data_IF_957929073864
#
_entry.id   IF_957929073864
#
_cell.length_a   1.000
_cell.length_b   1.000
_cell.length_c   1.000
_cell.angle_alpha   90.00
_cell.angle_beta   90.00
_cell.angle_gamma   90.00
#
_symmetry.space_group_name_H-M   'P 1'
#
loop_
_entity.id
_entity.type
_entity.pdbx_description
1 polymer ?
#
# COMPACT_ATOMS: atom_id res chain seq x y z
N UNK A 1 -5.76 4.53 17.70
CA UNK A 1 -5.67 4.90 16.25
C UNK A 1 -6.22 5.97 15.59
N UNK A 2 -6.80 7.23 16.27
CA UNK A 2 -7.76 7.85 15.99
C UNK A 2 -6.62 9.19 15.25
N UNK A 3 -7.34 9.45 13.37
CA UNK A 3 -6.62 10.30 12.69
C UNK A 3 -5.43 9.41 11.94
N UNK A 4 -5.71 8.47 11.88
CA UNK A 4 -4.76 6.97 11.26
C UNK A 4 -6.23 6.18 10.49
N UNK A 5 -5.40 6.05 9.23
CA UNK A 5 -5.88 4.46 8.27
C UNK A 5 -5.43 3.53 8.29
N UNK A 6 -5.23 2.14 8.31
CA UNK A 6 -4.63 1.25 7.56
C UNK A 6 -4.30 1.16 6.42
N UNK A 7 -3.92 1.28 5.44
CA UNK A 7 -3.22 1.33 4.38
C UNK A 7 -2.36 -0.07 3.72
N UNK A 8 -1.72 -0.05 2.44
CA UNK A 8 -0.72 -0.87 2.15
C UNK A 8 -1.84 -2.17 1.98
N UNK A 9 -1.18 -3.41 2.11
CA UNK A 9 -1.58 -4.06 1.27
C UNK A 9 -2.35 -5.48 2.26
N UNK A 10 -2.44 -4.62 3.27
CA UNK A 10 -2.95 -5.69 4.63
C UNK A 10 -4.95 -4.53 4.13
N UNK A 11 -5.15 -3.39 4.12
CA UNK A 11 -5.97 -3.45 3.99
C UNK A 11 -7.05 -3.20 2.48
N UNK A 12 -5.91 -3.33 1.22
CA UNK A 12 -6.33 -3.65 0.15
C UNK A 12 -7.11 -5.05 0.06
N UNK A 13 -5.76 -5.98 0.65
CA UNK A 13 -6.55 -7.27 1.03
C UNK A 13 -8.00 -7.89 1.82
N UNK A 14 -7.97 -6.76 3.00
CA UNK A 14 -9.67 -7.03 3.54
C UNK A 14 -10.27 -6.30 2.98
N UNK A 15 -10.04 -5.37 1.99
CA UNK A 15 -11.54 -5.03 0.79
C UNK A 15 -11.54 -5.81 -0.42
N UNK A 16 -10.68 -6.58 -0.84
CA UNK A 16 -10.66 -7.47 -1.97
C UNK A 16 -10.34 -8.74 -1.68
N UNK A 17 -10.36 -9.29 -0.88
CA UNK A 17 -9.84 -10.76 -0.64
C UNK A 17 -8.45 -11.25 -1.56
N UNK A 18 -7.62 -10.59 -1.81
CA UNK A 18 -7.43 -11.78 -2.77
C UNK A 18 -6.02 -12.43 -2.40
N UNK A 19 -5.73 -11.66 -1.81
CA UNK A 19 -3.65 -12.52 -1.14
C UNK A 19 -4.05 -11.96 0.54
N UNK A 20 -3.10 -13.11 1.24
CA UNK A 20 -2.71 -12.81 2.64
C UNK A 20 -2.20 -11.89 2.87
N UNK A 21 -2.44 -10.81 3.44
CA UNK A 21 -1.27 -9.56 4.11
C UNK A 21 -1.53 -9.62 5.95
N UNK A 22 -0.57 -9.36 6.13
CA UNK A 22 -0.33 -9.60 7.75
C UNK A 22 0.28 -8.01 8.52
N UNK A 23 1.15 -7.31 7.93
CA UNK A 23 1.45 -6.08 8.13
C UNK A 23 0.81 -5.08 8.16
N UNK A 24 0.84 -4.43 9.49
CA UNK A 24 -0.11 -3.27 9.60
C UNK A 24 0.50 -1.74 9.37
N UNK A 25 0.52 -0.91 8.46
CA UNK A 25 0.66 -0.01 8.21
C UNK A 25 -0.27 0.95 8.15
N UNK A 26 -0.29 1.74 9.05
CA UNK A 26 -0.95 2.76 9.75
C UNK A 26 -0.56 4.44 9.01
N UNK A 27 -1.30 5.04 8.62
CA UNK A 27 -0.30 6.56 7.89
C UNK A 27 -1.34 7.58 8.13
N UNK A 28 -0.86 8.36 8.67
CA UNK A 28 -2.24 9.96 9.15
C UNK A 28 -2.11 11.07 9.62
N UNK A 29 -2.53 11.80 10.26
CA UNK A 29 -1.87 12.91 10.88
C UNK A 29 -1.96 12.37 12.37
N UNK A 30 -0.82 12.47 13.13
CA UNK A 30 -0.95 11.83 14.78
C UNK A 30 -1.71 12.51 15.44
N UNK A 31 -2.39 12.44 16.06
CA UNK A 31 -3.43 13.29 17.07
C UNK A 31 -2.50 12.96 18.76
N UNK A 32 -1.37 12.32 19.08
CA UNK A 32 -0.66 12.26 19.80
C UNK A 32 0.94 12.45 19.85
N UNK A 33 1.40 12.52 20.66
CA UNK A 33 3.24 11.59 20.60
C UNK A 33 3.17 10.48 20.61
N UNK A 34 4.12 9.90 19.75
CA UNK A 34 4.68 8.59 19.52
C UNK A 34 4.72 7.70 20.80
N UNK A 35 5.21 8.18 21.61
CA UNK A 35 5.32 7.70 23.15
C UNK A 35 3.90 7.15 23.84
N UNK A 36 2.59 8.12 23.47
CA UNK A 36 1.31 7.42 23.92
C UNK A 36 1.23 6.85 22.77
N UNK A 37 1.82 6.02 21.49
CA UNK A 37 1.33 5.27 20.59
C UNK A 37 2.00 4.17 21.22
N UNK A 38 3.30 4.21 21.27
CA UNK A 38 4.11 2.96 21.85
C UNK A 38 3.19 2.39 23.56
N UNK A 39 3.14 2.96 24.49
CA UNK A 39 2.34 3.09 25.52
C UNK A 39 1.13 2.09 25.09
N UNK A 40 0.36 2.52 24.41
CA UNK A 40 -0.83 1.88 23.51
C UNK A 40 -0.57 0.41 23.40
N UNK A 41 0.42 0.35 22.44
CA UNK A 41 0.85 -1.15 21.76
C UNK A 41 1.18 -1.92 22.82
N UNK A 42 2.25 -1.19 23.88
CA UNK A 42 2.85 -2.60 24.30
C UNK A 42 1.70 -2.74 25.51
N UNK A 43 0.20 -2.11 25.80
CA UNK A 43 -0.37 -2.66 26.64
C UNK A 43 -0.71 -3.75 25.66
N UNK A 44 -0.69 -4.06 24.48
CA UNK A 44 -1.43 -5.11 23.95
C UNK A 44 -0.41 -6.42 23.54
N UNK A 45 0.82 -6.01 24.40
CA UNK A 45 1.54 -7.42 23.92
C UNK A 45 3.27 -6.80 24.23
N UNK A 46 4.14 -7.85 24.04
CA UNK A 46 5.36 -7.36 23.66
C UNK A 46 5.72 -6.46 22.48
N UNK A 47 6.34 -5.41 22.40
CA UNK A 47 7.20 -5.16 21.19
C UNK A 47 8.34 -4.84 21.11
N UNK A 48 8.93 -4.83 19.98
CA UNK A 48 10.46 -4.35 19.75
C UNK A 48 10.54 -3.38 18.98
N UNK A 49 10.90 -1.96 19.11
CA UNK A 49 11.10 -1.08 18.11
C UNK A 49 12.15 -1.08 17.25
N UNK A 50 11.95 -0.99 15.97
CA UNK A 50 13.16 -1.34 14.96
C UNK A 50 13.46 0.24 14.26
N UNK A 51 12.97 1.04 14.49
CA UNK A 51 12.82 2.27 13.59
C UNK A 51 12.03 3.26 14.68
N UNK A 52 12.90 4.47 14.54
CA UNK A 52 11.73 5.57 15.44
C UNK A 52 12.42 6.85 14.60
N UNK A 53 11.93 7.68 13.97
CA UNK A 53 12.09 9.21 13.43
C UNK A 53 10.71 10.06 14.28
N UNK A 54 10.92 11.38 14.06
CA UNK A 54 9.88 12.39 14.07
C UNK A 54 8.10 12.03 13.29
N UNK A 55 8.80 11.19 11.80
CA UNK A 55 7.30 10.86 11.20
C UNK A 55 7.08 9.47 10.81
N UNK A 56 8.38 8.72 11.74
CA UNK A 56 7.77 7.14 11.22
C UNK A 56 8.12 6.30 12.72
N UNK A 57 7.11 5.42 12.90
CA UNK A 57 7.09 4.56 14.39
C UNK A 57 7.24 3.44 13.55
N UNK A 58 8.16 2.35 13.25
CA UNK A 58 8.28 0.74 13.21
C UNK A 58 9.09 -0.01 14.38
N UNK A 59 7.44 -0.91 14.44
CA UNK A 59 7.43 -1.68 15.64
C UNK A 59 7.18 -3.23 15.44
N UNK A 60 7.49 -4.15 16.43
CA UNK A 60 6.97 -5.61 15.86
C UNK A 60 6.53 -5.71 17.39
N UNK A 61 5.14 -6.21 16.90
CA UNK A 61 3.88 -6.38 18.06
C UNK A 61 3.80 -7.97 17.82
N UNK A 62 3.57 -8.70 18.86
CA UNK A 62 3.37 -10.23 18.96
C UNK A 62 4.24 -10.89 17.59
N UNK A 63 5.37 -10.43 17.00
CA UNK A 63 5.88 -10.63 15.56
C UNK A 63 4.93 -10.19 14.73
N UNK A 64 4.02 -9.60 14.36
CA UNK A 64 3.46 -8.65 13.37
C UNK A 64 4.16 -7.57 13.12
N UNK A 65 4.40 -6.71 11.74
CA UNK A 65 5.43 -5.70 11.46
C UNK A 65 4.05 -4.80 11.53
N UNK A 66 4.22 -3.16 12.28
CA UNK A 66 3.17 -2.39 12.74
C UNK A 66 4.21 -1.12 12.19
N UNK A 67 3.83 -0.66 11.24
CA UNK A 67 4.22 0.68 10.70
C UNK A 67 3.25 2.16 10.88
N UNK A 68 3.61 2.84 11.70
CA UNK A 68 2.67 4.25 11.89
C UNK A 68 4.17 5.40 11.33
N UNK A 69 3.01 6.01 10.31
CA UNK A 69 3.86 6.87 9.98
C UNK A 69 2.95 8.23 9.79
N UNK A 70 3.69 9.72 9.52
CA UNK A 70 2.64 11.01 10.13
C UNK A 70 2.74 11.34 8.36
N UNK A 71 1.73 11.75 8.18
CA UNK A 71 1.09 11.50 6.99
C UNK A 71 0.95 12.71 6.48
N UNK A 72 0.42 13.59 7.10
CA UNK A 72 0.10 14.76 7.20
C UNK A 72 0.45 15.77 6.05
N UNK A 73 1.22 15.41 5.53
CA UNK A 73 2.14 16.31 4.25
C UNK A 73 1.39 15.79 2.80
N UNK A 74 0.54 14.63 2.49
CA UNK A 74 -0.26 14.35 1.51
C UNK A 74 -1.78 14.07 1.71
N UNK A 75 -2.70 14.22 1.24
CA UNK A 75 -3.87 14.71 1.18
C UNK A 75 -4.58 13.15 0.56
N UNK A 76 -5.36 13.18 1.40
CA UNK A 76 -6.70 11.96 1.04
C UNK A 76 -7.40 12.10 -0.47
N UNK A 77 -7.17 10.89 -1.29
CA UNK A 77 -8.16 11.23 -2.23
C UNK A 77 -9.53 11.09 -2.31
N UNK A 78 -10.25 9.98 -1.30
CA UNK A 78 -11.48 10.06 -1.29
C UNK A 78 -11.32 9.64 0.19
N UNK A 79 -12.85 9.86 1.07
CA UNK A 79 -13.16 9.01 2.20
C UNK A 79 -12.26 7.81 2.96
N UNK A 80 -12.96 7.39 4.22
CA UNK A 80 -12.23 6.07 4.51
C UNK A 80 -12.98 5.51 4.45
N UNK A 81 -13.13 3.61 4.14
CA UNK A 81 -13.96 3.02 4.39
C UNK A 81 -13.75 2.12 5.39
N UNK A 82 -14.97 2.00 5.65
CA UNK A 82 -15.05 1.66 7.72
C UNK A 82 -15.43 0.20 7.39
N UNK A 83 -14.85 -0.49 7.77
CA UNK A 83 -14.83 -2.16 7.57
C UNK A 83 -14.41 -3.00 9.00
N UNK A 84 -15.57 -3.46 9.43
CA UNK A 84 -15.49 -3.76 11.47
C UNK A 84 -15.02 -2.93 11.89
N UNK A 85 -15.09 -1.96 11.94
CA UNK A 85 -14.54 -1.21 13.11
C UNK A 85 -13.23 -0.45 12.47
N UNK A 86 -12.73 -0.72 11.87
CA UNK A 86 -11.12 -0.26 11.16
C UNK A 86 -11.49 0.43 10.20
N UNK A 87 -10.66 1.81 9.91
CA UNK A 87 -10.53 2.74 8.94
C UNK A 87 -9.83 2.34 8.04
N UNK A 88 -9.93 2.16 6.94
CA UNK A 88 -9.08 1.62 5.62
C UNK A 88 -8.97 2.99 4.88
N UNK A 89 -7.53 2.81 4.67
CA UNK A 89 -8.03 3.72 3.28
C UNK A 89 -8.53 2.96 2.10
N UNK A 90 -9.14 4.63 0.88
CA UNK A 90 -9.51 4.12 -0.01
C UNK A 90 -8.75 3.61 -1.09
N UNK A 91 -9.67 2.55 -1.72
CA UNK A 91 -8.80 1.75 -2.88
C UNK A 91 -8.41 3.21 -3.50
N UNK A 92 -8.47 3.94 -3.97
CA UNK A 92 -7.74 5.11 -4.83
C UNK A 92 -6.70 5.73 -4.30
N UNK A 93 -6.67 5.49 -3.29
CA UNK A 93 -5.29 6.01 -2.28
C UNK A 93 -4.62 5.12 -2.28
N UNK A 94 -5.05 3.72 -1.74
CA UNK A 94 -4.34 2.60 -1.60
C UNK A 94 -3.75 2.71 -3.36
N UNK A 95 -4.41 2.59 -4.41
CA UNK A 95 -3.98 2.43 -5.81
C UNK A 95 -2.25 3.44 -5.83
N UNK A 96 -2.89 4.99 -5.79
CA UNK A 96 -1.60 5.60 -5.86
C UNK A 96 -0.47 5.26 -4.86
N UNK A 97 -0.34 5.03 -3.81
CA UNK A 97 0.31 4.58 -2.83
C UNK A 97 1.37 3.09 -3.51
N UNK A 98 0.39 2.41 -4.68
CA UNK A 98 1.10 1.17 -4.88
C UNK A 98 1.98 1.40 -6.31
N UNK A 99 1.34 2.35 -6.90
CA UNK A 99 2.09 3.02 -7.58
C UNK A 99 3.49 3.38 -7.46
N UNK A 100 3.17 4.26 -6.48
CA UNK A 100 4.34 5.13 -5.64
C UNK A 100 5.64 4.03 -5.25
N UNK A 101 5.14 2.69 -4.96
CA UNK A 101 5.67 1.59 -4.17
C UNK A 101 6.49 1.00 -4.95
N UNK A 102 5.32 0.13 -6.29
CA UNK A 102 6.22 0.17 -7.65
C UNK A 102 7.23 0.78 -8.28
N UNK A 103 7.20 1.87 -8.33
CA UNK A 103 8.55 3.06 -8.75
C UNK A 103 9.49 3.01 -7.53
N UNK A 104 9.59 2.91 -6.39
CA UNK A 104 10.33 2.78 -5.25
C UNK A 104 11.08 1.42 -5.17
N UNK A 105 10.57 0.15 -4.88
CA UNK A 105 10.72 -0.80 -5.03
C UNK A 105 10.57 -2.21 -5.89
N UNK A 106 9.44 -1.78 -6.40
CA UNK A 106 9.15 -2.98 -7.24
C UNK A 106 8.81 -3.95 -6.70
N UNK A 107 8.11 -4.00 -5.58
CA UNK A 107 7.82 -5.97 -5.02
C UNK A 107 7.08 -6.60 -5.77
N UNK A 108 7.12 -7.82 -5.73
CA UNK A 108 5.82 -8.73 -6.08
C UNK A 108 4.99 -8.60 -5.75
N UNK A 109 4.66 -8.18 -4.34
CA UNK A 109 3.15 -7.90 -3.53
C UNK A 109 2.92 -6.94 -3.83
N UNK A 110 3.59 -5.81 -3.96
CA UNK A 110 3.13 -4.69 -4.77
C UNK A 110 2.35 -4.24 -6.42
N UNK A 111 2.92 -5.16 -7.32
CA UNK A 111 2.53 -5.66 -8.46
C UNK A 111 1.17 -6.79 -8.62
N UNK A 112 1.15 -7.13 -7.16
CA UNK A 112 -0.32 -8.29 -7.14
C UNK A 112 -1.08 -7.09 -7.11
N UNK A 113 -0.86 -6.66 -6.19
CA UNK A 113 -2.12 -5.43 -5.42
C UNK A 113 -2.17 -4.37 -6.59
N UNK A 114 -1.76 -3.79 -7.64
CA UNK A 114 -1.53 -3.31 -8.92
C UNK A 114 -2.31 -4.36 -9.64
N UNK A 115 -2.05 -5.55 -10.33
CA UNK A 115 -3.23 -6.26 -10.73
C UNK A 115 -4.15 -6.15 -10.65
N UNK A 116 -4.85 -6.57 -9.22
CA UNK A 116 -6.19 -6.74 -8.45
C UNK A 116 -7.13 -5.31 -8.73
N UNK A 117 -6.08 -3.98 -8.57
CA UNK A 117 -7.15 -2.41 -8.87
C UNK A 117 -6.92 -2.86 -10.40
N UNK A 118 -6.03 -3.08 -11.27
CA UNK A 118 -6.83 -2.72 -12.19
C UNK A 118 -7.85 -3.31 -13.01
N UNK A 119 -8.14 -4.98 -12.03
CA UNK A 119 -9.35 -5.37 -12.22
C UNK A 119 -10.78 -4.49 -11.74
N UNK A 120 -11.05 -3.56 -11.40
CA UNK A 120 -11.66 -2.29 -11.22
C UNK A 120 -11.43 -0.80 -11.35
N UNK A 121 -10.68 -0.44 -12.03
CA UNK A 121 -9.89 0.49 -12.51
C UNK A 121 -9.03 0.61 -13.92
N UNK A 122 -9.04 1.76 -14.74
CA UNK A 122 -7.96 1.87 -15.86
C UNK A 122 -6.80 1.93 -15.16
N UNK A 123 -6.04 1.91 -16.25
CA UNK A 123 -4.70 2.38 -16.04
C UNK A 123 -4.63 4.05 -15.46
N UNK A 124 -5.53 4.79 -16.62
CA UNK A 124 -5.74 6.09 -16.38
C UNK A 124 -6.26 6.80 -15.42
N UNK A 125 -7.14 6.05 -15.35
CA UNK A 125 -7.70 6.40 -13.40
C UNK A 125 -6.43 6.46 -12.09
N UNK A 126 -6.15 4.92 -12.36
CA UNK A 126 -4.68 4.58 -11.38
C UNK A 126 -3.51 5.34 -11.08
N UNK A 127 -3.40 5.96 -12.94
CA UNK A 127 -2.47 7.16 -12.77
C UNK A 127 -2.62 8.47 -12.38
N UNK A 128 -3.86 8.83 -12.71
CA UNK A 128 -4.70 9.78 -12.24
C UNK A 128 -4.54 10.09 -10.81
N UNK A 129 -5.04 9.02 -9.78
CA UNK A 129 -4.91 9.30 -8.57
C UNK A 129 -3.34 9.21 -8.23
N UNK A 130 -2.61 8.32 -8.42
CA UNK A 130 -1.27 8.86 -8.46
C UNK A 130 -0.88 10.24 -8.45
N UNK A 131 -0.88 10.79 -9.43
CA UNK A 131 -1.20 12.36 -10.17
C UNK A 131 -1.45 13.14 -8.71
N UNK A 132 -2.35 12.94 -8.37
CA UNK A 132 -3.50 13.56 -7.59
C UNK A 132 -2.89 13.64 -6.09
N UNK A 133 -1.92 12.67 -5.32
CA UNK A 133 -1.62 12.40 -4.64
C UNK A 133 0.04 12.64 -4.53
N UNK A 134 0.33 12.55 -5.75
CA UNK A 134 2.14 13.10 -5.92
C UNK A 134 2.65 13.68 -7.23
N UNK A 135 1.88 15.15 -6.37
CA UNK A 135 1.79 16.01 -7.89
C UNK A 135 3.29 16.52 -8.33
N UNK A 136 4.09 15.83 -7.82
CA UNK A 136 5.49 16.16 -7.77
C UNK A 136 6.47 15.58 -8.17
N UNK A 137 5.79 14.11 -8.51
CA UNK A 137 6.60 12.99 -9.01
C UNK A 137 6.09 12.63 -10.01
N UNK A 138 7.28 11.88 -10.91
CA UNK A 138 6.98 11.86 -12.30
C UNK A 138 6.09 10.48 -12.67
N UNK A 139 4.85 10.94 -14.12
CA UNK A 139 3.99 10.42 -14.23
C UNK A 139 4.82 9.05 -15.20
N UNK A 140 6.10 9.91 -15.97
CA UNK A 140 6.47 8.70 -17.11
C UNK A 140 7.21 7.71 -15.93
N UNK A 141 8.04 7.97 -15.15
CA UNK A 141 8.58 7.28 -14.62
C UNK A 141 7.70 6.04 -14.05
N UNK A 142 6.80 6.66 -13.23
CA UNK A 142 6.05 5.49 -12.35
C UNK A 142 5.25 4.70 -13.82
N UNK A 143 4.93 5.21 -14.94
CA UNK A 143 4.45 4.79 -16.32
C UNK A 143 5.21 3.41 -16.21
N UNK A 144 6.64 3.97 -16.57
CA UNK A 144 7.78 2.78 -17.19
C UNK A 144 8.19 1.70 -16.29
N UNK A 145 8.16 2.34 -14.57
CA UNK A 145 8.25 1.11 -13.13
C UNK A 145 7.41 -0.04 -13.37
N UNK A 146 5.51 0.50 -14.09
CA UNK A 146 4.60 -0.75 -13.84
C UNK A 146 4.89 -2.53 -15.06
N UNK A 147 6.16 -2.00 -15.73
CA UNK A 147 6.44 -2.98 -16.63
C UNK A 147 7.74 -3.70 -16.19
N UNK A 148 8.84 -2.92 -14.92
CA UNK A 148 10.57 -3.67 -14.69
C UNK A 148 9.61 -4.60 -13.38
N UNK A 149 9.69 -5.62 -13.74
CA UNK A 149 9.39 -6.73 -13.08
C UNK A 149 10.47 -7.53 -12.41
N UNK A 150 11.90 -7.26 -13.04
CA UNK A 150 13.28 -8.04 -12.65
C UNK A 150 13.44 -8.15 -11.40
N UNK A 151 13.33 -6.53 -10.26
CA UNK A 151 13.09 -6.82 -8.63
C UNK A 151 12.15 -7.89 -8.25
N UNK A 152 10.99 -8.24 -8.49
CA UNK A 152 10.14 -8.78 -7.98
C UNK A 152 10.49 -10.38 -8.42
N UNK A 153 11.20 -10.82 -9.65
CA UNK A 153 11.49 -12.24 -10.03
C UNK A 153 11.97 -13.08 -9.15
N UNK A 154 12.53 -12.85 -7.99
CA UNK A 154 13.23 -13.78 -7.37
C UNK A 154 12.40 -13.64 -5.78
N UNK A 155 11.28 -13.17 -5.43
CA UNK A 155 10.76 -13.13 -4.42
C UNK A 155 9.51 -14.03 -4.35
N UNK A 156 9.08 -14.41 -2.77
CA UNK A 156 8.57 -15.47 -2.93
C UNK A 156 6.73 -15.10 -3.04
N UNK A 157 5.87 -16.06 -3.76
CA UNK A 157 4.48 -15.29 -3.98
C UNK A 157 4.02 -15.67 -2.37
N UNK A 158 3.17 -14.59 -1.98
CA UNK A 158 2.62 -15.28 -0.85
C UNK A 158 1.58 -15.54 -1.03
N UNK A 159 0.22 -16.28 -0.03
CA UNK A 159 -0.72 -17.24 -0.25
C UNK A 159 -1.69 -16.45 -1.25
N UNK A 160 -2.28 -16.68 -2.28
CA UNK A 160 -3.30 -16.13 -2.76
C UNK A 160 -4.46 -16.75 -3.03
N UNK A 161 -5.66 -16.22 -2.78
CA UNK A 161 -6.85 -16.41 -2.40
C UNK A 161 -7.45 -16.51 -4.12
N UNK A 162 -6.77 -15.74 -4.95
CA UNK A 162 -7.36 -15.80 -6.74
C UNK A 162 -6.79 -17.19 -7.20
N UNK A 163 -7.03 -16.90 -8.55
CA UNK A 163 -5.97 -18.40 -9.63
C UNK A 163 -5.50 -17.72 -10.46
N UNK A 164 -4.99 -16.40 -10.32
CA UNK A 164 -4.62 -15.87 -11.65
C UNK A 164 -2.60 -16.51 -11.18
N UNK A 165 -1.58 -16.80 -11.70
CA UNK A 165 -0.44 -16.99 -11.82
C UNK A 165 0.58 -15.84 -11.82
N UNK A 166 1.82 -15.89 -11.50
CA UNK A 166 2.54 -14.84 -11.53
C UNK A 166 2.96 -13.81 -13.01
N UNK A 167 2.57 -14.99 -14.03
CA UNK A 167 2.88 -14.93 -15.32
C UNK A 167 1.68 -14.06 -16.10
N UNK A 168 0.67 -14.58 -15.90
CA UNK A 168 -0.63 -13.71 -16.20
C UNK A 168 -1.05 -12.27 -15.44
N UNK A 169 -0.53 -12.34 -14.39
CA UNK A 169 -0.38 -10.79 -14.06
C UNK A 169 0.31 -10.23 -14.54
N UNK A 170 1.88 -10.45 -14.54
CA UNK A 170 2.80 -9.37 -15.67
C UNK A 170 2.34 -9.26 -16.88
N UNK A 171 1.63 -10.51 -17.59
CA UNK A 171 1.29 -10.08 -18.79
C UNK A 171 0.39 -9.32 -18.96
N UNK A 172 -0.99 -9.23 -17.94
CA UNK A 172 -1.69 -8.48 -17.87
C UNK A 172 -1.37 -6.64 -17.80
N UNK A 173 -0.62 -6.55 -16.70
CA UNK A 173 -0.02 -5.21 -16.36
C UNK A 173 0.32 -4.42 -17.73
N UNK A 174 0.95 -5.47 -18.38
CA UNK A 174 2.20 -5.46 -19.41
C UNK A 174 1.49 -4.68 -20.84
N UNK A 175 0.08 -4.98 -20.92
CA UNK A 175 -0.85 -5.15 -21.97
C UNK A 175 -1.70 -4.14 -21.80
N UNK A 176 -1.76 -3.44 -20.51
CA UNK A 176 -2.53 -2.35 -20.15
C UNK A 176 -1.64 -1.26 -20.22
N UNK A 177 -0.49 -1.71 -19.88
CA UNK A 177 0.69 -0.69 -20.13
C UNK A 177 1.11 -0.16 -21.72
N UNK A 178 0.62 -1.05 -22.18
CA UNK A 178 1.58 -1.31 -23.89
C UNK A 178 -0.03 -0.22 -24.69
N UNK A 179 -1.25 -1.15 -24.24
CA UNK A 179 -2.57 -0.22 -25.11
C UNK A 179 -2.62 1.25 -24.36
N UNK A 180 -2.02 1.78 -23.22
CA UNK A 180 -2.63 3.21 -22.97
C UNK A 180 -1.74 4.25 -23.51
N UNK A 181 -2.98 5.01 -24.15
CA UNK A 181 -2.57 6.01 -24.96
C UNK A 181 -3.08 7.38 -24.39
N UNK A 182 -2.69 8.03 -23.77
CA UNK A 182 -2.79 9.09 -23.05
C UNK A 182 -3.45 10.28 -24.04
#
# INVERSE_FOLDING_TARGET
MQGFRLVGGTALALQYGHRQSVDLDFFGTPAVPQEDIIDMLSSLGSIVVHNRTDKILQVVLRGIKVDVIDYSRYSWIDNPVMEEGLTLASPKDIAAMKINAVEGRGSRKDFIDIYMLLQHYTLGELLDFYQKKYPNYSFFRALLSLTYFDDAESQAMPKMFISQTWDEMKSYISNKVKGYNR
#
